data_IF_204588847435
#
_entry.id   IF_204588847435
#
_cell.length_a   1.000
_cell.length_b   1.000
_cell.length_c   1.000
_cell.angle_alpha   90.00
_cell.angle_beta   90.00
_cell.angle_gamma   90.00
#
_symmetry.space_group_name_H-M   'P 1'
#
loop_
_entity.id
_entity.type
_entity.pdbx_description
1 polymer ?
#
# COMPACT_ATOMS: atom_id res chain seq x y z
N UNK A 1 7.36 25.26 4.64
CA UNK A 1 7.34 25.01 3.20
C UNK A 1 6.89 23.42 3.82
N UNK A 2 5.23 22.81 3.45
CA UNK A 2 5.35 21.60 3.81
C UNK A 2 4.79 21.50 1.83
N UNK A 3 6.38 20.47 1.71
CA UNK A 3 6.36 19.91 0.38
C UNK A 3 4.94 18.92 0.57
N UNK A 4 3.92 18.98 0.27
CA UNK A 4 3.03 17.42 -0.01
C UNK A 4 3.62 16.31 -0.81
N UNK A 5 4.38 15.90 0.49
CA UNK A 5 5.06 14.31 0.33
C UNK A 5 3.48 13.51 0.36
N UNK A 6 3.56 13.79 -1.73
CA UNK A 6 2.84 12.50 -2.15
C UNK A 6 3.88 10.93 -1.79
N UNK A 7 3.00 10.25 -0.75
CA UNK A 7 3.92 8.75 -0.59
C UNK A 7 4.64 8.45 -2.04
N UNK A 8 5.64 8.35 -2.09
CA UNK A 8 6.71 7.97 -3.39
C UNK A 8 5.66 6.80 -4.32
N UNK A 9 5.51 6.86 -5.22
CA UNK A 9 4.31 6.55 -5.92
C UNK A 9 4.52 5.14 -6.33
N UNK A 10 5.51 4.43 -6.06
CA UNK A 10 5.81 3.31 -6.18
C UNK A 10 6.10 2.73 -4.36
N UNK A 11 5.25 1.41 -4.33
CA UNK A 11 5.61 0.90 -3.08
C UNK A 11 6.62 0.33 -2.52
N UNK A 12 7.72 0.14 -3.31
CA UNK A 12 9.10 -0.13 -3.08
C UNK A 12 9.88 1.20 -2.33
N UNK A 13 9.28 2.14 -2.73
CA UNK A 13 10.05 3.54 -2.00
C UNK A 13 9.58 4.34 -0.67
N UNK A 14 8.26 3.45 0.19
CA UNK A 14 7.56 3.66 1.01
C UNK A 14 8.28 3.21 2.21
N UNK A 15 8.19 4.31 3.25
CA UNK A 15 9.25 4.26 4.17
C UNK A 15 7.53 3.77 5.11
N UNK A 16 8.22 3.21 6.38
CA UNK A 16 6.88 2.53 7.13
C UNK A 16 5.63 4.10 7.33
N UNK A 17 6.30 5.39 7.42
CA UNK A 17 5.00 5.72 7.66
C UNK A 17 4.47 6.25 6.72
N UNK A 18 4.98 5.77 5.24
CA UNK A 18 3.95 6.01 3.85
C UNK A 18 3.13 4.64 4.04
N UNK A 19 3.42 3.53 4.18
CA UNK A 19 3.05 2.07 4.54
C UNK A 19 1.67 2.14 5.85
N UNK A 20 1.82 2.91 6.54
CA UNK A 20 1.15 3.20 7.31
C UNK A 20 -0.06 3.68 7.19
N UNK A 21 0.49 4.85 5.91
CA UNK A 21 -0.64 5.94 5.93
C UNK A 21 -1.64 5.50 4.77
N UNK A 22 -1.11 4.67 3.62
CA UNK A 22 -1.80 3.30 2.50
C UNK A 22 -2.68 2.78 2.79
N UNK A 23 -2.17 1.96 4.32
CA UNK A 23 -3.07 0.93 5.23
C UNK A 23 -4.53 1.72 5.61
N UNK A 24 -4.31 3.17 6.01
CA UNK A 24 -5.04 3.94 6.80
C UNK A 24 -5.98 3.86 6.00
N UNK A 25 -5.75 5.18 4.81
CA UNK A 25 -6.35 5.25 3.94
C UNK A 25 -7.51 3.83 3.39
N UNK A 26 -6.38 2.58 2.83
CA UNK A 26 -7.24 1.73 2.32
C UNK A 26 -8.61 1.14 3.47
N UNK A 27 -8.14 1.25 4.71
CA UNK A 27 -8.87 0.75 6.09
C UNK A 27 -10.25 1.96 5.89
N UNK A 28 -10.19 3.45 5.65
CA UNK A 28 -11.32 4.19 5.19
C UNK A 28 -11.70 4.09 4.09
N UNK A 29 -11.54 3.51 3.11
CA UNK A 29 -11.79 3.29 1.55
C UNK A 29 -12.91 2.17 1.42
N UNK A 30 -12.03 1.02 1.64
CA UNK A 30 -13.02 -0.21 1.66
C UNK A 30 -13.63 -0.94 2.88
N UNK A 31 -14.06 0.24 3.63
CA UNK A 31 -13.94 -0.04 5.08
C UNK A 31 -13.32 -1.31 6.14
N UNK A 32 -12.39 -1.61 6.06
CA UNK A 32 -11.71 -2.41 6.47
C UNK A 32 -11.30 -2.27 8.26
N UNK A 33 -11.31 -2.88 9.12
CA UNK A 33 -11.15 -3.12 10.50
C UNK A 33 -9.92 -4.03 10.88
N UNK A 34 -9.13 -3.88 11.72
CA UNK A 34 -8.47 -5.01 12.50
C UNK A 34 -6.99 -5.15 11.54
N UNK A 35 -6.79 -4.27 10.66
CA UNK A 35 -5.44 -3.85 10.02
C UNK A 35 -4.38 -4.08 11.10
N UNK A 36 -2.83 -4.67 11.16
CA UNK A 36 -2.14 -4.33 11.95
C UNK A 36 -0.97 -3.78 11.28
N UNK A 37 -1.06 -2.54 11.68
CA UNK A 37 -0.43 -1.58 11.06
C UNK A 37 1.09 -1.50 11.76
N UNK A 38 1.42 -2.20 12.53
CA UNK A 38 2.83 -2.38 13.15
C UNK A 38 3.62 -3.96 12.36
N UNK A 39 2.76 -4.77 11.69
CA UNK A 39 3.15 -5.94 11.12
C UNK A 39 3.67 -5.80 9.44
N UNK A 40 3.85 -4.36 8.91
CA UNK A 40 4.23 -4.02 7.68
C UNK A 40 5.13 -2.95 7.95
N UNK A 41 6.46 -3.67 7.99
CA UNK A 41 7.70 -2.75 7.87
C UNK A 41 7.80 -1.84 6.68
N UNK A 42 9.16 -1.66 6.46
CA UNK A 42 9.13 -0.35 5.04
C UNK A 42 8.38 -0.94 3.33
N UNK A 43 7.95 -0.61 2.54
CA UNK A 43 7.35 -0.75 1.58
C UNK A 43 8.53 -1.79 0.51
N UNK A 44 9.28 -2.27 0.70
CA UNK A 44 10.16 -2.91 0.33
C UNK A 44 10.03 -4.43 0.96
N UNK A 45 9.97 -4.18 1.70
CA UNK A 45 9.83 -5.44 2.56
C UNK A 45 8.75 -6.31 2.50
N UNK A 46 7.06 -5.50 2.37
CA UNK A 46 6.00 -5.51 1.41
C UNK A 46 5.88 -6.35 0.20
N UNK A 47 6.93 -5.41 -0.65
CA UNK A 47 7.14 -6.06 -1.82
C UNK A 47 8.10 -6.99 -2.12
N UNK A 48 8.50 -7.67 -1.02
CA UNK A 48 9.70 -8.59 -1.21
C UNK A 48 8.77 -9.81 -0.31
N UNK A 49 8.10 -9.69 0.35
CA UNK A 49 7.52 -10.98 0.91
C UNK A 49 6.17 -11.87 0.47
N UNK A 50 6.31 -11.33 -0.50
CA UNK A 50 4.84 -12.33 -1.03
C UNK A 50 3.43 -11.95 -0.39
N UNK A 51 2.60 -12.23 -1.50
CA UNK A 51 1.20 -12.89 -1.09
C UNK A 51 1.33 -13.58 -0.41
N UNK A 52 1.16 -14.48 0.31
CA UNK A 52 1.27 -15.34 1.41
C UNK A 52 1.32 -15.06 2.42
N UNK A 53 2.48 -14.43 2.68
CA UNK A 53 3.25 -14.10 3.49
C UNK A 53 2.40 -12.48 4.36
N UNK A 54 2.17 -12.18 3.18
CA UNK A 54 1.21 -10.83 3.57
C UNK A 54 -0.21 -11.60 4.25
N UNK A 55 -0.69 -12.00 3.42
CA UNK A 55 -2.25 -12.56 4.06
C UNK A 55 -1.70 -13.24 5.51
N UNK A 56 -1.11 -13.82 5.84
CA UNK A 56 -0.50 -14.33 6.68
C UNK A 56 -0.47 -13.47 7.92
N UNK A 57 -0.15 -12.03 7.75
CA UNK A 57 -0.06 -10.97 8.78
C UNK A 57 -1.44 -9.49 8.70
N UNK A 58 -2.56 -10.07 7.62
CA UNK A 58 -3.80 -9.73 7.91
C UNK A 58 -4.70 -10.63 8.33
N UNK A 59 -6.21 -10.15 8.16
CA UNK A 59 -7.24 -11.03 8.65
C UNK A 59 -7.41 -11.22 7.25
N UNK A 60 -8.29 -12.81 7.08
CA UNK A 60 -8.99 -12.61 5.86
C UNK A 60 -9.44 -11.99 5.08
N UNK A 61 -9.58 -12.00 3.98
CA UNK A 61 -10.21 -10.88 3.01
C UNK A 61 -10.27 -9.72 2.90
N UNK A 62 -9.58 -8.59 3.78
CA UNK A 62 -8.74 -7.99 4.12
C UNK A 62 -7.38 -7.83 3.34
N UNK A 63 -6.57 -9.37 4.09
CA UNK A 63 -5.47 -9.51 3.41
C UNK A 63 -5.64 -9.49 1.45
N UNK A 64 -6.43 -9.85 1.31
CA UNK A 64 -6.89 -9.70 -0.63
C UNK A 64 -7.20 -8.86 -1.13
N UNK A 65 -7.80 -7.99 -0.92
CA UNK A 65 -7.78 -6.49 -1.02
C UNK A 65 -6.88 -5.68 -1.22
N UNK A 66 -6.33 -5.47 -0.08
CA UNK A 66 -4.81 -4.70 0.21
C UNK A 66 -3.91 -5.54 -0.62
N UNK A 67 -3.72 -6.66 -0.80
CA UNK A 67 -2.68 -7.17 -1.70
C UNK A 67 -2.83 -7.08 -3.27
N UNK A 68 -4.35 -6.81 -3.84
CA UNK A 68 -4.77 -6.44 -4.90
C UNK A 68 -4.49 -5.23 -5.20
N UNK A 69 -4.52 -4.46 -4.18
CA UNK A 69 -3.98 -2.85 -4.04
C UNK A 69 -3.20 -2.72 -4.61
N UNK A 70 -1.68 -3.59 -3.74
CA UNK A 70 -0.48 -3.27 -3.52
C UNK A 70 0.29 -3.98 -4.74
N UNK A 71 -0.20 -4.71 -5.73
CA UNK A 71 -0.13 -4.85 -7.19
C UNK A 71 -0.26 -4.30 -7.85
N UNK A 72 -1.72 -3.52 -8.26
CA UNK A 72 -1.70 -2.26 -8.70
C UNK A 72 -0.56 -1.13 -8.80
N UNK A 73 -0.60 -0.95 -7.62
CA UNK A 73 0.60 0.04 -7.63
C UNK A 73 1.93 0.01 -7.93
N UNK A 74 2.13 -1.56 -7.72
CA UNK A 74 3.62 -2.74 -7.79
C UNK A 74 3.69 -1.90 -9.89
N UNK A 75 2.71 -2.87 -10.29
CA UNK A 75 1.93 -2.84 -11.78
C UNK A 75 2.09 -1.29 -12.31
N UNK A 76 1.58 -0.21 -11.36
CA UNK A 76 0.99 1.00 -11.88
C UNK A 76 2.42 1.65 -12.00
N UNK A 77 2.41 2.20 -13.74
CA UNK A 77 2.84 2.93 -14.48
C UNK A 77 2.87 3.86 -13.68
N UNK A 78 4.11 4.95 -14.17
CA UNK A 78 3.83 6.21 -14.03
C UNK A 78 2.51 7.05 -14.57
N UNK A 79 2.21 7.86 -13.45
CA UNK A 79 0.88 8.59 -13.99
C UNK A 79 1.76 9.34 -15.19
N UNK A 80 1.95 8.98 -16.46
CA UNK A 80 1.77 9.78 -17.34
C UNK A 80 0.30 10.52 -17.73
N UNK A 81 0.60 11.76 -17.03
CA UNK A 81 -0.15 13.36 -17.52
C UNK A 81 -0.52 13.30 -18.86
N UNK A 82 -0.82 11.73 -19.78
CA UNK A 82 -1.18 11.38 -20.71
C UNK A 82 -2.99 10.71 -20.72
N UNK A 83 -3.61 11.66 -20.37
CA UNK A 83 -4.30 12.19 -21.68
C UNK A 83 -5.28 13.17 -20.90
N UNK A 84 -5.43 13.77 -20.95
CA UNK A 84 -6.77 15.24 -21.47
C UNK A 84 -7.76 15.77 -19.96
N UNK A 85 -7.36 17.04 -19.44
CA UNK A 85 -8.25 18.20 -19.48
C UNK A 85 -7.69 19.26 -18.97
#
# INVERSE_FOLDING_TARGET
MESTTSPAWHPREWSEKHVNFWLRWAMSEFSLEGVPLQQFGKGRDICQMGKESFLQRTPPFVGDILWEHLEILQKGKPHANALLT
#
